data_IF_353476157560
#
_entry.id   IF_353476157560
#
_cell.length_a   1.000
_cell.length_b   1.000
_cell.length_c   1.000
_cell.angle_alpha   90.00
_cell.angle_beta   90.00
_cell.angle_gamma   90.00
#
_symmetry.space_group_name_H-M   'P 1'
#
loop_
_entity.id
_entity.type
_entity.pdbx_description
1 polymer ?
#
# COMPACT_ATOMS: atom_id res chain seq x y z
N UNK A 1 -3.08 -33.19 -29.76
CA UNK A 1 -1.64 -32.93 -30.00
C UNK A 1 -1.86 -31.17 -29.93
N UNK A 2 -2.08 -30.46 -29.78
CA UNK A 2 -2.17 -29.14 -29.45
C UNK A 2 -2.44 -28.35 -28.58
N UNK A 3 -2.21 -29.14 -27.59
CA UNK A 3 -2.50 -28.73 -25.91
C UNK A 3 -1.01 -28.16 -24.99
N UNK A 4 0.24 -29.36 -25.58
CA UNK A 4 1.70 -29.57 -25.47
C UNK A 4 2.07 -28.24 -25.63
N UNK A 5 2.19 -28.29 -26.97
CA UNK A 5 2.60 -26.63 -27.54
C UNK A 5 2.50 -25.51 -27.04
N UNK A 6 1.13 -25.19 -26.81
CA UNK A 6 0.62 -23.44 -26.13
C UNK A 6 1.60 -23.64 -24.46
N UNK A 7 1.69 -24.93 -23.96
CA UNK A 7 2.22 -24.54 -22.66
C UNK A 7 3.64 -24.85 -22.61
N UNK A 8 4.30 -25.10 -24.02
CA UNK A 8 5.78 -25.16 -23.91
C UNK A 8 6.14 -23.57 -24.36
N UNK A 9 5.12 -23.03 -25.59
CA UNK A 9 5.50 -21.66 -25.71
C UNK A 9 5.36 -20.26 -24.95
N UNK A 10 4.10 -20.96 -23.16
CA UNK A 10 4.04 -19.84 -22.41
C UNK A 10 5.19 -19.92 -21.45
N UNK A 11 5.96 -21.41 -21.43
CA UNK A 11 7.18 -21.40 -20.31
C UNK A 11 8.29 -20.89 -21.13
N UNK A 12 8.16 -20.91 -22.33
CA UNK A 12 9.42 -20.15 -22.77
C UNK A 12 9.42 -19.00 -23.15
N UNK A 13 7.68 -18.13 -23.27
CA UNK A 13 7.91 -16.49 -23.67
C UNK A 13 8.06 -16.03 -21.95
N UNK A 14 7.47 -16.87 -20.77
CA UNK A 14 7.94 -16.23 -19.03
C UNK A 14 9.36 -16.77 -19.35
N UNK A 15 10.38 -17.53 -19.91
CA UNK A 15 11.71 -17.77 -19.21
C UNK A 15 12.48 -16.28 -19.94
N UNK A 16 11.91 -16.35 -21.61
CA UNK A 16 12.02 -14.83 -22.54
C UNK A 16 12.09 -13.61 -21.57
N UNK A 17 11.15 -13.90 -20.95
CA UNK A 17 10.36 -12.28 -20.11
C UNK A 17 11.41 -12.58 -19.00
N UNK A 18 11.41 -13.34 -18.33
CA UNK A 18 12.42 -13.21 -17.07
C UNK A 18 14.15 -13.22 -17.46
N UNK A 19 14.62 -13.63 -18.88
CA UNK A 19 15.54 -13.46 -19.06
C UNK A 19 15.72 -11.79 -20.01
N UNK A 20 14.58 -11.25 -20.02
CA UNK A 20 15.00 -10.15 -20.81
C UNK A 20 15.03 -8.93 -19.62
N UNK A 21 14.62 -9.16 -18.14
CA UNK A 21 14.51 -8.60 -16.88
C UNK A 21 16.13 -8.86 -16.41
N UNK A 22 17.15 -9.68 -16.82
CA UNK A 22 18.66 -9.38 -16.70
C UNK A 22 19.21 -8.31 -16.85
N UNK A 23 19.00 -7.16 -17.45
CA UNK A 23 19.28 -6.14 -18.31
C UNK A 23 19.64 -5.10 -16.91
N UNK A 24 20.87 -4.80 -16.62
CA UNK A 24 21.83 -3.65 -15.59
C UNK A 24 22.11 -4.52 -14.15
N UNK A 25 22.13 -5.93 -14.03
CA UNK A 25 22.68 -6.48 -12.93
C UNK A 25 24.19 -6.80 -13.26
N UNK A 26 24.75 -6.27 -14.46
CA UNK A 26 26.36 -6.40 -14.37
C UNK A 26 27.27 -5.75 -13.35
N UNK A 27 27.78 -6.55 -12.16
CA UNK A 27 28.60 -5.51 -11.15
C UNK A 27 27.80 -5.82 -9.70
N UNK A 28 25.97 -6.67 -9.91
CA UNK A 28 25.28 -6.18 -8.30
C UNK A 28 25.18 -7.71 -7.89
N UNK A 29 25.90 -8.14 -6.68
CA UNK A 29 26.00 -9.12 -6.17
C UNK A 29 25.40 -9.54 -5.14
N UNK A 30 23.80 -9.86 -4.93
CA UNK A 30 22.61 -10.06 -4.14
C UNK A 30 23.63 -11.39 -2.89
N UNK A 31 23.30 -10.29 -1.54
CA UNK A 31 23.35 -11.53 -0.74
C UNK A 31 22.47 -12.16 -0.05
N UNK A 32 21.32 -12.22 -0.16
CA UNK A 32 20.29 -12.83 0.45
C UNK A 32 20.31 -13.82 1.25
N UNK A 33 21.23 -15.09 0.53
CA UNK A 33 20.96 -16.38 1.04
C UNK A 33 21.93 -16.53 2.42
N UNK A 34 22.66 -15.30 2.45
CA UNK A 34 23.74 -15.53 3.90
C UNK A 34 23.33 -14.14 4.73
N UNK A 35 22.02 -13.91 4.81
CA UNK A 35 21.20 -12.95 5.47
C UNK A 35 20.10 -13.83 6.64
N UNK A 36 19.89 -13.27 7.60
CA UNK A 36 18.90 -13.83 8.64
C UNK A 36 17.74 -13.81 7.90
N UNK A 37 17.17 -15.33 7.18
CA UNK A 37 15.85 -15.20 7.03
C UNK A 37 14.94 -13.87 7.73
N UNK A 38 13.57 -13.98 6.77
CA UNK A 38 12.50 -13.28 7.63
C UNK A 38 12.05 -14.05 8.80
N UNK A 39 11.93 -15.20 8.97
CA UNK A 39 11.70 -16.24 10.21
C UNK A 39 12.36 -16.02 11.03
N UNK A 40 13.69 -16.58 11.14
CA UNK A 40 14.62 -15.60 12.52
C UNK A 40 14.13 -14.04 13.04
N UNK A 41 13.68 -13.07 12.02
CA UNK A 41 13.16 -11.93 12.35
C UNK A 41 11.74 -11.70 12.74
N UNK A 42 11.16 -12.53 12.26
CA UNK A 42 9.95 -12.93 13.10
C UNK A 42 9.57 -13.27 14.35
N UNK A 43 10.38 -14.78 14.62
CA UNK A 43 10.56 -14.89 15.91
C UNK A 43 10.99 -14.42 17.25
N UNK A 44 12.58 -13.27 16.69
CA UNK A 44 12.76 -12.42 17.52
C UNK A 44 11.94 -11.20 18.09
N UNK A 45 10.88 -10.94 17.08
CA UNK A 45 10.01 -9.58 17.33
C UNK A 45 8.88 -10.32 17.83
N UNK A 46 8.48 -11.74 17.75
CA UNK A 46 7.12 -12.68 18.24
C UNK A 46 6.07 -12.07 17.36
N UNK A 47 6.43 -11.82 16.30
CA UNK A 47 5.38 -11.39 15.65
C UNK A 47 5.74 -11.36 13.58
N UNK A 48 4.78 -11.85 13.07
CA UNK A 48 4.35 -11.77 11.82
C UNK A 48 4.34 -10.19 10.88
N UNK A 49 5.38 -10.30 9.75
CA UNK A 49 5.44 -8.74 9.30
C UNK A 49 4.51 -8.92 7.58
N UNK A 50 3.41 -7.90 7.77
CA UNK A 50 2.55 -7.69 6.84
C UNK A 50 2.50 -6.25 6.55
N UNK A 51 1.55 -6.12 5.02
CA UNK A 51 1.21 -4.76 4.61
C UNK A 51 0.19 -4.85 4.96
N UNK A 52 -0.12 -3.82 5.39
CA UNK A 52 -1.79 -3.18 5.52
C UNK A 52 -1.50 -1.75 4.29
N UNK A 53 -2.44 -1.73 3.21
CA UNK A 53 -2.23 -0.89 2.48
C UNK A 53 -4.03 -0.43 2.21
N UNK A 54 -3.84 1.26 2.96
CA UNK A 54 -4.62 1.83 3.32
C UNK A 54 -4.98 2.35 1.70
N UNK A 55 -5.76 2.23 1.09
CA UNK A 55 -6.50 3.78 -0.42
C UNK A 55 -7.74 4.00 -0.06
N UNK A 56 -7.78 5.30 -0.67
CA UNK A 56 -9.04 5.84 -0.90
C UNK A 56 -9.08 7.89 -0.65
N UNK A 57 -9.88 8.12 -1.07
CA UNK A 57 -9.95 9.67 -1.24
C UNK A 57 -9.02 10.55 -0.22
N UNK A 58 -8.71 11.53 -0.37
CA UNK A 58 -8.26 12.78 0.30
C UNK A 58 -9.31 12.85 1.31
N UNK A 59 -8.70 13.21 2.72
CA UNK A 59 -9.71 13.15 3.97
C UNK A 59 -10.85 12.23 4.37
N UNK A 60 -10.76 10.63 3.52
CA UNK A 60 -11.26 9.61 3.77
C UNK A 60 -11.13 8.95 5.68
N UNK A 61 -10.04 9.33 6.14
CA UNK A 61 -9.75 9.18 7.34
C UNK A 61 -8.54 8.45 7.61
N UNK A 62 -7.68 7.57 5.93
CA UNK A 62 -6.79 6.73 6.17
C UNK A 62 -5.37 7.26 7.53
N UNK A 63 -5.14 8.08 7.73
CA UNK A 63 -3.96 8.45 8.43
C UNK A 63 -4.67 8.44 10.05
N UNK A 64 -5.71 8.71 9.85
CA UNK A 64 -6.33 8.82 11.33
C UNK A 64 -6.59 7.54 12.06
N UNK A 65 -6.97 6.24 10.73
CA UNK A 65 -7.12 5.07 11.56
C UNK A 65 -5.88 4.37 11.32
N UNK A 66 -4.79 4.60 10.70
CA UNK A 66 -3.65 4.01 10.49
C UNK A 66 -2.75 4.48 12.21
N UNK A 67 -3.20 5.87 12.89
CA UNK A 67 -2.32 5.97 13.78
C UNK A 67 -3.32 5.99 14.68
N UNK A 68 -4.71 5.36 15.03
CA UNK A 68 -5.52 4.86 16.05
C UNK A 68 -4.93 3.10 16.19
N UNK A 69 -5.13 2.71 14.97
CA UNK A 69 -4.22 1.30 14.97
C UNK A 69 -2.95 0.94 15.12
N UNK A 70 -1.79 2.20 15.15
CA UNK A 70 -0.69 1.76 15.05
C UNK A 70 -0.55 2.05 16.93
N UNK A 71 -1.16 2.93 17.52
CA UNK A 71 -1.04 2.98 18.85
C UNK A 71 -1.56 1.71 19.44
N UNK A 72 -3.15 0.96 19.32
CA UNK A 72 -3.21 -0.18 19.76
C UNK A 72 -2.16 -1.36 19.59
N UNK A 73 -1.63 -1.42 18.06
CA UNK A 73 -0.18 -2.62 18.20
C UNK A 73 0.82 -1.83 19.31
N UNK A 74 0.72 -0.84 19.37
CA UNK A 74 1.88 -0.82 20.65
C UNK A 74 1.79 -0.92 21.51
N UNK A 75 0.29 -0.60 22.01
CA UNK A 75 -0.05 -0.92 23.74
C UNK A 75 0.02 -2.74 23.42
N UNK A 76 -0.05 -3.45 22.78
CA UNK A 76 0.04 -5.26 22.99
C UNK A 76 1.50 -4.89 22.25
N UNK A 77 2.14 -4.39 22.45
CA UNK A 77 3.60 -5.12 22.27
C UNK A 77 3.91 -5.61 20.73
N UNK A 78 3.25 -4.89 20.03
CA UNK A 78 3.46 -5.39 18.76
C UNK A 78 4.36 -3.64 17.90
N UNK A 79 5.50 -4.23 17.24
CA UNK A 79 6.00 -3.04 16.51
C UNK A 79 5.57 -3.07 15.10
N UNK A 80 4.76 -1.89 14.43
CA UNK A 80 4.14 -1.33 13.34
C UNK A 80 5.36 0.07 12.55
N UNK A 81 4.89 -0.02 11.84
CA UNK A 81 5.48 1.39 10.86
C UNK A 81 4.34 2.21 9.90
N UNK A 82 4.02 3.26 10.15
CA UNK A 82 3.41 4.04 9.01
C UNK A 82 3.67 4.58 7.96
N UNK A 83 3.52 4.33 6.73
CA UNK A 83 4.14 5.12 6.05
C UNK A 83 2.99 6.03 4.98
N UNK A 84 3.09 7.29 5.65
CA UNK A 84 2.04 8.24 5.48
C UNK A 84 1.99 8.71 3.91
N UNK A 85 1.58 9.55 3.14
CA UNK A 85 1.58 9.93 1.73
C UNK A 85 2.85 11.50 1.85
N UNK A 86 1.94 12.27 2.90
CA UNK A 86 3.14 13.27 3.02
C UNK A 86 3.75 13.15 3.89
N UNK A 87 4.08 12.59 5.40
CA UNK A 87 5.61 12.40 5.33
C UNK A 87 6.42 11.60 4.25
N UNK A 88 6.26 11.02 3.54
CA UNK A 88 6.94 10.07 2.78
C UNK A 88 7.32 11.38 1.43
N UNK A 89 6.57 12.44 1.10
CA UNK A 89 7.05 13.37 0.27
C UNK A 89 7.76 14.33 0.71
N UNK A 90 7.76 14.62 1.95
CA UNK A 90 8.81 15.35 2.58
C UNK A 90 9.95 15.14 2.92
N UNK A 91 10.35 13.92 2.57
CA UNK A 91 11.81 12.62 2.79
C UNK A 91 12.13 12.28 1.91
N UNK A 92 11.82 10.66 1.06
CA UNK A 92 12.28 9.60 0.07
C UNK A 92 11.88 10.17 -0.80
N UNK A 93 10.51 10.82 -0.84
CA UNK A 93 9.75 11.13 -2.68
C UNK A 93 9.52 12.67 -3.01
N UNK A 94 10.05 13.58 -2.08
CA UNK A 94 10.30 14.66 -2.04
C UNK A 94 11.22 15.69 -3.65
N UNK A 95 11.77 14.53 -4.27
CA UNK A 95 11.66 15.19 -5.40
C UNK A 95 10.67 14.66 -6.83
N UNK A 96 9.41 13.97 -6.20
CA UNK A 96 8.23 13.50 -6.79
C UNK A 96 6.99 14.36 -6.95
N UNK A 97 6.74 14.74 -8.02
CA UNK A 97 5.50 16.03 -8.67
C UNK A 97 4.63 14.91 -8.67
N UNK A 98 3.01 15.56 -9.34
CA UNK A 98 1.65 14.36 -9.35
C UNK A 98 1.62 14.15 -10.53
N UNK A 99 2.95 14.22 -11.61
CA UNK A 99 2.39 13.28 -12.86
C UNK A 99 2.09 12.05 -12.69
N UNK A 100 1.42 11.02 -14.26
CA UNK A 100 1.20 9.49 -14.01
C UNK A 100 2.43 9.24 -13.26
N UNK A 101 3.42 9.30 -14.04
CA UNK A 101 4.80 8.94 -13.87
C UNK A 101 5.39 8.75 -12.41
N UNK A 102 5.22 10.22 -11.99
CA UNK A 102 5.50 10.24 -10.20
C UNK A 102 4.75 9.76 -9.37
N UNK A 103 3.15 9.63 -9.98
CA UNK A 103 2.46 9.13 -9.23
C UNK A 103 2.57 6.97 -8.93
N UNK A 104 3.51 6.82 -10.58
CA UNK A 104 3.88 5.61 -10.52
C UNK A 104 5.04 5.24 -9.87
N UNK A 105 5.91 6.24 -10.03
CA UNK A 105 7.00 5.80 -9.01
C UNK A 105 6.97 6.09 -7.62
N UNK A 106 6.33 6.73 -7.11
CA UNK A 106 6.08 7.35 -5.73
C UNK A 106 5.20 5.76 -5.69
N UNK A 107 4.64 5.26 -5.68
CA UNK A 107 4.19 4.09 -5.30
C UNK A 107 4.59 2.64 -5.51
N UNK A 108 5.60 2.59 -6.18
CA UNK A 108 6.88 2.06 -6.60
C UNK A 108 7.99 1.93 -5.29
N UNK A 109 8.11 3.08 -5.10
CA UNK A 109 9.40 3.37 -4.03
C UNK A 109 8.76 2.87 -2.73
N UNK A 110 7.14 3.17 -2.29
CA UNK A 110 6.55 2.88 -1.20
C UNK A 110 6.49 1.60 -1.09
N UNK A 111 6.05 0.79 -1.99
CA UNK A 111 5.89 -0.47 -2.23
C UNK A 111 7.52 -1.43 -1.91
N UNK A 112 8.54 -0.79 -2.34
CA UNK A 112 10.11 -1.53 -2.03
C UNK A 112 10.46 -1.60 -0.66
N UNK A 113 10.26 -0.07 -0.16
CA UNK A 113 10.53 0.16 1.31
C UNK A 113 9.49 -0.26 2.15
N UNK A 114 8.03 -0.68 1.75
CA UNK A 114 7.52 -1.67 2.64
C UNK A 114 7.83 -2.62 2.79
N UNK A 115 7.78 -3.63 1.49
CA UNK A 115 8.68 -4.79 1.53
C UNK A 115 9.90 -5.14 2.25
N UNK A 116 10.97 -3.88 2.51
CA UNK A 116 12.39 -4.11 3.64
C UNK A 116 11.84 -4.09 4.97
N UNK A 117 10.20 -3.77 5.58
CA UNK A 117 9.73 -3.51 6.45
C UNK A 117 8.97 -5.00 6.85
N UNK A 118 8.35 -5.54 5.81
CA UNK A 118 7.39 -6.51 5.99
C UNK A 118 8.77 -7.72 6.04
N UNK A 119 9.59 -7.60 5.65
CA UNK A 119 10.93 -9.12 5.81
C UNK A 119 11.28 -8.70 6.77
N UNK A 120 11.27 -8.00 7.60
CA UNK A 120 12.24 -7.59 8.87
C UNK A 120 11.06 -8.36 10.21
N UNK A 121 9.61 -8.33 9.44
CA UNK A 121 8.49 -9.05 10.23
C UNK A 121 8.08 -7.86 11.12
N UNK A 122 8.06 -6.47 10.36
CA UNK A 122 7.26 -5.22 10.83
C UNK A 122 5.72 -5.27 10.53
N UNK A 123 4.94 -5.01 10.95
CA UNK A 123 3.62 -4.40 10.73
C UNK A 123 3.81 -3.32 9.61
N UNK A 124 3.62 -3.35 8.24
CA UNK A 124 3.53 -1.87 7.93
C UNK A 124 2.05 -1.47 7.30
N UNK A 125 1.80 0.15 7.69
CA UNK A 125 0.91 0.21 6.87
C UNK A 125 0.84 1.63 6.28
N UNK A 126 0.71 1.35 4.97
CA UNK A 126 1.12 2.67 3.79
C UNK A 126 -0.68 3.52 4.06
N UNK A 127 -0.63 4.57 4.04
CA UNK A 127 -1.64 5.39 3.97
C UNK A 127 -1.86 6.54 2.62
N UNK A 128 -1.91 6.18 1.13
CA UNK A 128 -1.84 6.67 0.54
C UNK A 128 -3.37 6.88 -0.46
N UNK A 129 -3.27 7.52 -1.41
CA UNK A 129 -4.64 7.51 -2.05
C UNK A 129 -4.83 6.55 -3.43
N UNK A 130 -3.30 5.95 -3.76
CA UNK A 130 -3.31 4.93 -4.91
C UNK A 130 -4.43 4.64 -6.32
N UNK A 131 -4.65 5.88 -6.59
CA UNK A 131 -5.97 6.27 -7.43
C UNK A 131 -6.79 4.82 -8.16
N UNK A 132 -5.81 3.97 -8.69
CA UNK A 132 -5.99 3.04 -9.97
C UNK A 132 -6.02 1.54 -9.39
N UNK A 133 -5.96 0.90 -10.22
CA UNK A 133 -6.43 -0.70 -9.95
C UNK A 133 -4.85 -1.01 -10.06
N UNK A 134 -4.35 -0.22 -11.24
CA UNK A 134 -2.71 -0.93 -12.03
C UNK A 134 -1.56 -0.64 -10.61
N UNK A 135 -1.96 0.91 -10.25
CA UNK A 135 -1.16 1.37 -8.99
C UNK A 135 -1.16 0.25 -7.72
N UNK A 136 -2.20 -0.10 -7.39
CA UNK A 136 -2.46 -0.87 -6.25
C UNK A 136 -1.58 -2.53 -6.48
N UNK A 137 -1.89 -2.90 -7.71
CA UNK A 137 -1.18 -4.27 -8.19
C UNK A 137 0.24 -4.08 -8.38
N UNK A 138 0.79 -2.94 -8.74
CA UNK A 138 1.83 -3.23 -8.83
C UNK A 138 2.72 -3.09 -7.02
N UNK A 139 2.28 -2.19 -6.48
CA UNK A 139 2.68 -2.36 -4.99
C UNK A 139 2.33 -3.93 -4.44
N UNK A 140 1.40 -4.61 -4.53
CA UNK A 140 1.51 -5.93 -4.06
C UNK A 140 1.64 -6.97 -5.04
N UNK A 141 2.00 -6.61 -6.20
CA UNK A 141 3.60 -7.68 -6.61
C UNK A 141 4.75 -7.19 -6.29
N UNK A 142 5.03 -6.09 -6.12
CA UNK A 142 6.33 -5.78 -5.51
C UNK A 142 6.33 -6.85 -4.17
N UNK A 143 5.39 -6.67 -3.12
CA UNK A 143 5.39 -6.59 -2.06
C UNK A 143 5.64 -8.21 -1.78
N UNK A 144 4.55 -9.33 -2.27
CA UNK A 144 3.58 -10.47 -2.48
C UNK A 144 2.45 -10.06 -1.91
N UNK A 145 1.83 -11.11 -2.66
CA UNK A 145 -0.34 -10.95 -2.92
C UNK A 145 -0.18 -11.59 -1.15
N UNK A 146 0.63 -12.72 -0.72
CA UNK A 146 -0.06 -12.81 0.35
C UNK A 146 0.39 -12.36 1.82
N UNK A 147 1.60 -11.49 2.01
CA UNK A 147 2.09 -10.39 2.73
C UNK A 147 0.67 -9.16 2.43
N UNK A 148 0.54 -8.88 1.15
CA UNK A 148 -0.76 -7.58 0.98
C UNK A 148 -1.70 -7.74 1.19
N UNK A 149 -2.47 -6.98 2.00
CA UNK A 149 -3.88 -6.44 2.11
C UNK A 149 -4.45 -5.13 2.34
N UNK A 150 -5.42 -5.45 1.14
CA UNK A 150 -5.57 -3.92 0.76
C UNK A 150 -6.68 -3.67 1.29
N UNK A 151 -6.41 -2.05 2.11
CA UNK A 151 -7.83 -1.46 2.80
C UNK A 151 -8.59 -0.66 2.34
N UNK A 152 -9.48 -0.66 1.93
CA UNK A 152 -10.15 0.26 1.41
C UNK A 152 -11.14 1.08 2.48
N UNK A 153 -10.42 2.47 2.05
CA UNK A 153 -11.42 3.67 3.17
C UNK A 153 -12.46 4.10 2.41
N UNK A 154 -13.26 3.73 2.48
CA UNK A 154 -14.60 3.97 1.44
C UNK A 154 -15.28 4.97 1.48
N UNK A 155 -14.80 5.72 2.60
CA UNK A 155 -15.98 7.05 2.78
C UNK A 155 -16.30 7.65 2.10
N UNK A 156 -17.46 8.18 1.71
CA UNK A 156 -17.90 8.75 0.36
C UNK A 156 -17.40 10.47 0.27
N UNK A 157 -17.44 10.40 -1.25
CA UNK A 157 -16.86 12.23 -1.62
C UNK A 157 -17.66 12.83 -1.27
N UNK A 158 -18.58 13.10 -0.64
CA UNK A 158 -19.38 14.43 -0.23
C UNK A 158 -19.15 14.57 0.94
N UNK A 159 -18.72 13.34 1.89
CA UNK A 159 -17.88 13.83 3.28
C UNK A 159 -17.04 13.73 3.55
N UNK A 160 -15.93 13.21 2.26
CA UNK A 160 -14.50 13.76 2.91
C UNK A 160 -14.28 15.33 2.17
N UNK A 161 -14.91 15.21 0.77
CA UNK A 161 -15.38 16.93 0.58
C UNK A 161 -15.53 18.61 2.07
N UNK A 162 -16.74 17.41 2.92
CA UNK A 162 -17.25 18.40 3.42
C UNK A 162 -16.47 18.22 4.99
N UNK A 163 -15.50 17.56 5.20
CA UNK A 163 -14.39 17.46 6.16
C UNK A 163 -13.19 18.67 5.68
N UNK A 164 -12.74 18.25 4.26
CA UNK A 164 -11.72 18.91 3.44
C UNK A 164 -10.94 19.61 4.39
N UNK A 165 -10.04 18.65 5.62
CA UNK A 165 -8.90 19.26 6.50
C UNK A 165 -7.95 20.03 5.86
N UNK A 166 -7.67 19.89 4.97
CA UNK A 166 -6.66 20.28 4.05
C UNK A 166 -6.79 21.57 3.66
N UNK A 167 -8.12 21.56 3.10
CA UNK A 167 -8.91 22.75 1.96
C UNK A 167 -8.25 22.41 0.43
N UNK A 168 -8.03 21.30 0.31
CA UNK A 168 -7.79 20.72 -1.00
C UNK A 168 -9.16 21.03 -1.65
N UNK A 169 -10.09 20.29 -1.26
CA UNK A 169 -11.53 20.31 -2.39
C UNK A 169 -11.89 21.32 -2.88
N UNK A 170 -11.81 22.70 -1.41
CA UNK A 170 -12.60 24.03 -2.34
C UNK A 170 -11.18 24.40 -3.38
N UNK A 171 -9.87 24.31 -3.16
CA UNK A 171 -9.13 24.90 -3.86
C UNK A 171 -9.37 23.72 -5.17
N UNK A 172 -9.45 22.68 -5.57
CA UNK A 172 -10.06 22.04 -6.48
C UNK A 172 -11.15 22.10 -7.26
N UNK A 173 -12.37 22.41 -6.83
CA UNK A 173 -13.59 23.12 -6.92
C UNK A 173 -13.19 24.85 -7.28
N UNK A 174 -12.00 25.79 -7.05
CA UNK A 174 -11.87 26.66 -8.01
C UNK A 174 -10.71 26.27 -9.07
N UNK A 175 -10.42 25.14 -9.70
CA UNK A 175 -9.16 24.76 -11.07
C UNK A 175 -8.04 25.36 -10.24
N UNK A 176 -7.42 25.66 -8.80
CA UNK A 176 -6.45 25.85 -8.21
C UNK A 176 -5.38 24.47 -8.22
N UNK A 177 -5.77 23.49 -7.86
CA UNK A 177 -5.63 22.21 -8.06
C UNK A 177 -5.95 21.50 -9.22
N UNK A 178 -4.61 21.23 -9.74
CA UNK A 178 -5.10 20.41 -11.39
C UNK A 178 -4.77 18.90 -10.63
N UNK A 179 -5.70 17.61 -12.02
CA UNK A 179 -5.62 16.42 -11.63
C UNK A 179 -6.21 16.04 -10.08
N UNK A 180 -6.51 16.69 -9.49
CA UNK A 180 -7.07 16.38 -7.95
C UNK A 180 -8.17 14.80 -8.14
N UNK A 181 -8.04 13.94 -7.35
CA UNK A 181 -8.23 12.56 -7.42
C UNK A 181 -9.76 12.75 -6.67
N UNK A 182 -10.56 12.40 -7.57
CA UNK A 182 -12.39 12.37 -6.52
C UNK A 182 -13.06 13.66 -7.61
N UNK A 183 -12.28 14.86 -8.02
CA UNK A 183 -12.92 15.77 -8.32
C UNK A 183 -12.57 16.10 -9.75
N UNK A 184 -11.62 16.39 -10.63
CA UNK A 184 -10.62 16.09 -12.01
C UNK A 184 -10.14 15.29 -12.38
N UNK A 185 -9.95 14.42 -11.57
CA UNK A 185 -9.21 12.47 -11.93
C UNK A 185 -10.12 11.79 -11.22
N UNK A 186 -9.85 10.49 -11.90
CA UNK A 186 -10.63 9.46 -11.40
C UNK A 186 -10.40 8.61 -10.04
N UNK A 187 -11.00 8.50 -9.16
CA UNK A 187 -10.43 7.10 -8.22
C UNK A 187 -10.89 6.10 -8.95
N UNK A 188 -10.54 4.68 -8.85
CA UNK A 188 -11.00 3.56 -8.95
C UNK A 188 -11.19 2.52 -7.59
N UNK A 189 -12.41 2.30 -7.31
CA UNK A 189 -12.71 1.72 -5.58
C UNK A 189 -11.92 0.37 -6.46
N UNK A 190 -11.73 -0.42 -4.95
CA UNK A 190 -11.19 -1.44 -4.97
C UNK A 190 -12.57 -2.74 -5.39
N UNK A 191 -12.56 -3.59 -6.09
CA UNK A 191 -13.53 -4.55 -6.41
C UNK A 191 -13.32 -5.48 -5.06
N UNK A 192 -12.23 -5.98 -4.70
CA UNK A 192 -11.81 -6.80 -3.88
C UNK A 192 -10.68 -6.92 -2.76
N UNK A 193 -11.37 -5.75 -1.54
CA UNK A 193 -10.23 -5.77 -0.54
C UNK A 193 -10.84 -6.33 0.41
N UNK A 194 -9.22 -6.43 0.85
CA UNK A 194 -9.47 -7.05 1.98
C UNK A 194 -10.39 -6.71 3.49
N UNK A 195 -10.76 -5.47 3.37
CA UNK A 195 -11.20 -4.82 4.30
C UNK A 195 -11.81 -3.59 4.02
N UNK A 196 -13.09 -3.58 3.92
CA UNK A 196 -13.62 -1.94 3.44
C UNK A 196 -14.39 -1.36 4.58
N UNK A 197 -13.87 -0.03 4.92
CA UNK A 197 -13.82 0.81 6.10
C UNK A 197 -14.95 2.36 5.70
N UNK A 198 -15.99 2.41 6.49
CA UNK A 198 -16.84 3.77 5.66
C UNK A 198 -16.58 4.25 6.98
N UNK A 199 -15.82 5.60 7.30
CA UNK A 199 -15.40 6.10 8.33
C UNK A 199 -16.55 7.01 8.86
N UNK A 200 -17.56 7.64 7.92
CA UNK A 200 -18.85 8.62 8.09
C UNK A 200 -19.61 7.70 8.90
N UNK A 201 -19.76 6.78 8.87
CA UNK A 201 -20.81 5.39 10.06
C UNK A 201 -20.09 4.45 10.80
N UNK A 202 -18.72 4.67 10.67
CA UNK A 202 -18.10 3.43 11.45
C UNK A 202 -16.96 4.14 11.73
N UNK A 203 -17.54 4.04 13.30
CA UNK A 203 -16.52 4.50 14.93
C UNK A 203 -14.96 4.54 14.55
N UNK A 204 -14.44 4.91 15.24
CA UNK A 204 -12.73 4.86 14.96
C UNK A 204 -12.15 3.60 15.93
N UNK A 205 -13.22 3.10 16.81
CA UNK A 205 -12.77 1.84 17.41
C UNK A 205 -13.21 0.76 17.11
N UNK A 206 -13.91 0.86 16.58
CA UNK A 206 -14.57 -0.33 15.60
C UNK A 206 -14.09 -0.61 14.14
N UNK A 207 -13.38 0.51 13.74
CA UNK A 207 -12.66 0.54 12.50
C UNK A 207 -10.95 -0.30 12.86
N UNK A 208 -10.37 -0.30 14.35
CA UNK A 208 -9.27 -0.48 14.42
C UNK A 208 -9.45 -1.98 15.19
N UNK A 209 -10.82 -2.26 15.56
CA UNK A 209 -11.34 -3.63 16.19
C UNK A 209 -11.24 -4.65 14.81
N UNK A 210 -11.72 -4.25 13.65
CA UNK A 210 -11.87 -5.02 12.19
C UNK A 210 -10.29 -4.95 11.41
N UNK A 211 -9.61 -3.95 11.57
CA UNK A 211 -8.08 -4.42 11.52
C UNK A 211 -7.53 -5.64 12.27
N UNK A 212 -7.29 -5.15 13.65
CA UNK A 212 -7.02 -6.71 14.46
C UNK A 212 -7.83 -8.05 14.51
N UNK A 213 -8.23 -8.01 14.04
CA UNK A 213 -9.43 -8.83 13.68
C UNK A 213 -9.10 -9.52 12.18
N UNK A 214 -8.52 -8.40 11.12
CA UNK A 214 -7.92 -8.94 9.87
C UNK A 214 -6.21 -9.55 9.94
N UNK A 215 -5.67 -8.97 11.35
CA UNK A 215 -4.53 -9.14 11.52
C UNK A 215 -4.64 -10.77 12.17
N UNK A 216 -5.45 -11.34 12.68
CA UNK A 216 -5.46 -12.59 13.69
C UNK A 216 -5.05 -11.97 14.98
N UNK A 217 -5.05 -10.71 15.69
CA UNK A 217 -4.96 -10.36 16.74
C UNK A 217 -6.40 -10.49 17.36
N UNK A 218 -6.36 -11.05 18.41
CA UNK A 218 -7.56 -10.73 19.56
C UNK A 218 -7.92 -9.70 19.73
N UNK A 219 -9.02 -9.18 19.92
CA UNK A 219 -9.79 -7.80 20.80
C UNK A 219 -9.32 -7.61 22.21
#
# INVERSE_FOLDING_TARGET
LHSKASFWLGIALAFHYLCSMKNNLENIYPIFDRMLSRQDKEHLLGQRGVMLWFTGLSGSGKSTVAIALERELHRRGLLCRILDGDNIRSGINANLGFTEEDRRENIRRIAEVSKLFVDTGIITIAAFISPTEELRQLAADIIGKTDFKEIYISTPLAECERRDVKGLYAKARRGEVKHFTGISAPFEAPTHPALSLDTSVCPLEECVLKLLQLLGIEP
#
